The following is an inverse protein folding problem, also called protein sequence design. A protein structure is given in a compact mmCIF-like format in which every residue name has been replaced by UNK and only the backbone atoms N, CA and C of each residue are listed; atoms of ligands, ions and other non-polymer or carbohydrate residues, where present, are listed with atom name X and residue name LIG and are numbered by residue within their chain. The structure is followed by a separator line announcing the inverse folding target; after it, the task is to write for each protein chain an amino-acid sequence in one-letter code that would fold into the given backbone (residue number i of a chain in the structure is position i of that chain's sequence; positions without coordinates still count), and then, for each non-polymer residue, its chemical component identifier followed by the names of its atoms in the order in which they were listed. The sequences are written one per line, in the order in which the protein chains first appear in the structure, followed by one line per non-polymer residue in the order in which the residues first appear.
data_IF_369679798223
#
_entry.id   IF_369679798223
#
_cell.length_a   1.000
_cell.length_b   1.000
_cell.length_c   1.000
_cell.angle_alpha   90.00
_cell.angle_beta   90.00
_cell.angle_gamma   90.00
#
_symmetry.space_group_name_H-M   'P 1'
#
loop_
_entity.id
_entity.type
_entity.pdbx_description
1 polymer ?
#
# COMPACT_ATOMS: atom_id res chain seq x y z
N UNK A 1 4.81 19.13 -46.73
CA UNK A 1 5.16 17.88 -45.92
C UNK A 1 6.76 17.88 -45.31
N UNK A 2 7.11 18.40 -45.56
CA UNK A 2 8.99 18.30 -45.09
C UNK A 2 9.01 18.82 -44.17
N UNK A 3 8.56 19.62 -43.76
CA UNK A 3 8.89 20.88 -42.31
C UNK A 3 8.24 20.13 -41.31
N UNK A 4 6.88 19.00 -41.27
CA UNK A 4 6.22 17.88 -40.39
C UNK A 4 7.49 17.19 -39.83
N UNK A 5 8.38 16.23 -40.98
CA UNK A 5 8.90 15.18 -40.76
C UNK A 5 10.18 15.76 -40.22
N UNK A 6 10.53 16.82 -40.62
CA UNK A 6 11.98 17.31 -40.28
C UNK A 6 11.50 17.63 -38.50
N UNK A 7 10.50 18.44 -38.57
CA UNK A 7 10.27 18.51 -36.79
C UNK A 7 10.19 17.14 -35.61
N UNK A 8 9.70 16.25 -36.32
CA UNK A 8 9.27 15.06 -35.70
C UNK A 8 10.70 14.61 -35.44
N UNK A 9 11.49 14.53 -37.02
CA UNK A 9 12.56 13.63 -36.43
C UNK A 9 13.64 13.95 -35.49
N UNK A 10 13.73 15.40 -35.87
CA UNK A 10 14.68 16.46 -34.37
C UNK A 10 14.20 16.05 -33.04
N UNK A 11 13.18 15.99 -32.52
CA UNK A 11 12.21 16.13 -31.45
C UNK A 11 12.38 14.41 -30.72
N UNK A 12 12.66 13.39 -31.66
CA UNK A 12 12.89 11.74 -31.98
C UNK A 12 14.11 11.93 -31.49
N UNK A 13 15.24 12.02 -32.41
CA UNK A 13 16.52 12.32 -32.45
C UNK A 13 17.14 12.58 -31.11
N UNK A 14 16.22 13.85 -30.37
CA UNK A 14 16.91 14.08 -28.72
C UNK A 14 16.22 13.53 -27.84
N UNK A 15 15.18 12.83 -28.26
CA UNK A 15 14.82 11.83 -27.21
C UNK A 15 15.19 10.57 -26.91
N UNK A 16 15.92 10.22 -28.22
CA UNK A 16 16.51 9.11 -27.87
C UNK A 16 17.92 8.97 -27.24
N UNK A 17 18.77 10.45 -27.26
CA UNK A 17 19.54 10.92 -26.65
C UNK A 17 19.36 11.36 -25.23
N UNK A 18 18.26 11.51 -24.90
CA UNK A 18 17.49 11.38 -23.16
C UNK A 18 17.02 10.59 -22.71
N UNK A 19 17.36 9.00 -23.36
CA UNK A 19 17.11 8.52 -22.87
C UNK A 19 16.82 7.77 -21.27
N UNK A 20 17.91 8.31 -20.79
CA UNK A 20 18.09 9.09 -19.53
C UNK A 20 16.45 9.14 -18.69
N UNK A 21 15.95 10.49 -19.02
CA UNK A 21 14.50 10.88 -18.73
C UNK A 21 13.28 9.62 -18.87
N UNK A 22 13.54 9.33 -20.01
CA UNK A 22 12.52 8.45 -20.53
C UNK A 22 12.42 6.93 -19.66
N UNK A 23 13.53 7.14 -19.32
CA UNK A 23 13.84 5.33 -18.06
C UNK A 23 13.22 6.49 -16.80
N UNK A 24 13.67 7.38 -16.30
CA UNK A 24 13.46 7.81 -15.22
C UNK A 24 11.72 8.11 -14.86
N UNK A 25 10.90 8.69 -16.01
CA UNK A 25 9.48 8.68 -16.15
C UNK A 25 9.02 7.43 -15.78
N UNK A 26 9.19 6.28 -16.18
CA UNK A 26 8.51 4.99 -16.17
C UNK A 26 9.35 4.00 -14.40
N UNK A 27 10.28 4.53 -14.21
CA UNK A 27 11.38 3.47 -13.04
C UNK A 27 10.61 4.25 -11.64
N UNK A 28 9.91 5.74 -11.70
CA UNK A 28 9.79 5.87 -10.40
C UNK A 28 8.04 5.97 -9.84
N UNK A 29 7.32 5.43 -10.96
CA UNK A 29 5.82 5.08 -11.42
C UNK A 29 6.17 2.97 -10.55
N UNK A 30 6.75 2.46 -11.41
CA UNK A 30 7.07 1.24 -10.97
C UNK A 30 7.68 0.81 -9.80
N UNK A 31 8.50 1.75 -9.33
CA UNK A 31 9.26 1.77 -8.17
C UNK A 31 8.11 2.08 -6.91
N UNK A 32 7.37 3.11 -7.25
CA UNK A 32 6.42 3.57 -6.49
C UNK A 32 5.64 2.04 -6.38
N UNK A 33 4.74 1.94 -7.61
CA UNK A 33 4.19 0.76 -7.30
C UNK A 33 4.77 -0.66 -7.19
N UNK A 34 5.61 -0.87 -7.33
CA UNK A 34 6.23 -2.45 -6.69
C UNK A 34 6.16 -2.36 -5.07
N UNK A 35 6.79 -0.80 -4.81
CA UNK A 35 6.73 -0.85 -3.06
C UNK A 35 5.19 -0.83 -2.45
N UNK A 36 4.21 -0.18 -2.93
CA UNK A 36 2.62 0.26 -2.30
C UNK A 36 2.08 -1.52 -2.59
N UNK A 37 2.31 -1.94 -3.81
CA UNK A 37 1.85 -3.43 -3.94
C UNK A 37 2.55 -4.42 -3.09
N UNK A 38 4.22 -4.30 -2.86
CA UNK A 38 4.67 -4.97 -1.57
C UNK A 38 4.34 -4.78 -0.48
N UNK A 39 3.88 -3.71 0.00
CA UNK A 39 3.68 -3.85 1.27
C UNK A 39 2.20 -4.00 1.69
N UNK A 40 1.14 -4.37 0.60
CA UNK A 40 -0.14 -4.42 0.77
C UNK A 40 -0.18 -5.78 0.42
N UNK A 41 -0.45 -6.19 -0.38
CA UNK A 41 -0.11 -8.07 -0.48
C UNK A 41 0.78 -8.92 -0.14
N UNK A 42 1.08 -8.40 1.59
CA UNK A 42 2.09 -8.80 2.07
C UNK A 42 2.95 -10.23 1.54
N UNK A 43 3.68 -9.81 0.90
CA UNK A 43 4.33 -10.87 -0.18
C UNK A 43 5.41 -11.30 0.46
N UNK A 44 5.74 -12.06 1.32
CA UNK A 44 7.04 -12.35 1.72
C UNK A 44 7.99 -11.89 2.47
N UNK A 45 7.39 -10.71 2.62
CA UNK A 45 8.47 -9.49 3.09
C UNK A 45 8.13 -8.99 4.85
N UNK A 46 8.57 -9.75 5.45
CA UNK A 46 9.39 -9.55 6.67
C UNK A 46 7.55 -9.22 7.54
N UNK A 47 7.05 -10.23 8.07
CA UNK A 47 6.23 -10.10 8.88
C UNK A 47 6.70 -9.47 10.27
N UNK A 48 6.05 -8.53 10.59
CA UNK A 48 6.56 -7.35 11.60
C UNK A 48 7.06 -8.09 13.24
N UNK A 49 7.58 -9.40 13.63
CA UNK A 49 7.64 -9.69 14.69
C UNK A 49 8.31 -8.72 16.04
N UNK A 50 6.59 -8.56 16.76
CA UNK A 50 6.97 -7.89 18.19
C UNK A 50 8.04 -8.51 18.90
N UNK A 51 8.85 -7.73 19.59
CA UNK A 51 9.99 -7.86 20.81
C UNK A 51 9.24 -8.22 22.07
N UNK A 52 8.64 -9.09 22.77
CA UNK A 52 7.96 -8.94 24.16
C UNK A 52 9.39 -9.02 25.20
N UNK A 53 10.05 -8.31 25.80
CA UNK A 53 10.57 -8.74 26.70
C UNK A 53 9.85 -9.69 28.37
N UNK A 54 10.67 -9.86 28.99
CA UNK A 54 10.09 -10.74 29.86
C UNK A 54 11.03 -10.94 31.67
N UNK A 55 10.48 -10.12 32.12
CA UNK A 55 11.33 -9.99 33.60
C UNK A 55 10.71 -10.89 34.54
N UNK A 56 11.31 -12.11 34.42
CA UNK A 56 10.83 -13.03 35.44
C UNK A 56 10.99 -13.13 36.96
N UNK A 57 10.47 -12.70 38.03
CA UNK A 57 11.69 -12.49 39.28
C UNK A 57 10.93 -13.78 40.05
N UNK A 58 9.45 -14.60 39.87
CA UNK A 58 9.22 -15.55 40.16
C UNK A 58 10.20 -16.60 39.98
N UNK A 59 10.41 -16.67 38.62
CA UNK A 59 11.01 -18.34 38.54
C UNK A 59 10.71 -19.96 38.78
N UNK A 60 9.39 -19.52 38.54
CA UNK A 60 8.46 -20.91 39.24
C UNK A 60 7.97 -21.49 37.46
N UNK A 61 7.61 -23.03 37.76
CA UNK A 61 6.70 -23.26 36.69
C UNK A 61 5.81 -22.54 36.17
N UNK A 62 4.94 -21.97 36.46
CA UNK A 62 3.55 -21.12 36.36
C UNK A 62 3.86 -19.90 35.58
N UNK A 63 5.16 -19.16 36.40
CA UNK A 63 5.65 -17.96 35.66
C UNK A 63 6.16 -18.23 34.50
N UNK A 64 6.94 -19.13 33.81
CA UNK A 64 7.46 -20.28 33.09
C UNK A 64 6.42 -20.15 31.90
N UNK A 65 5.36 -21.18 32.28
CA UNK A 65 4.11 -21.09 31.75
C UNK A 65 3.69 -19.90 30.72
N UNK A 66 3.54 -18.78 31.08
CA UNK A 66 3.31 -17.27 31.09
C UNK A 66 4.11 -16.71 29.77
N UNK A 67 5.07 -16.78 29.77
CA UNK A 67 6.42 -17.16 29.47
C UNK A 67 6.38 -17.69 27.70
N UNK A 68 5.70 -18.94 27.88
CA UNK A 68 5.66 -20.04 26.84
C UNK A 68 4.80 -19.60 26.02
N UNK A 69 3.54 -19.36 26.75
CA UNK A 69 2.78 -19.27 25.98
C UNK A 69 2.68 -18.35 24.15
N UNK A 70 3.88 -17.58 24.85
CA UNK A 70 3.73 -16.72 23.27
C UNK A 70 4.79 -16.99 22.61
N UNK A 71 5.14 -18.18 22.70
CA UNK A 71 6.73 -18.98 21.91
C UNK A 71 5.80 -20.01 21.39
N UNK A 72 4.54 -20.44 21.20
CA UNK A 72 3.66 -21.75 21.10
C UNK A 72 2.57 -20.98 19.96
N UNK A 73 2.49 -21.99 18.77
CA UNK A 73 1.78 -22.23 17.35
C UNK A 73 1.64 -20.83 16.76
N UNK A 74 1.09 -19.94 16.36
CA UNK A 74 0.75 -18.55 15.52
C UNK A 74 1.55 -17.71 16.37
N UNK A 75 1.36 -17.65 17.41
CA UNK A 75 2.05 -16.42 18.55
C UNK A 75 3.76 -16.07 17.87
N UNK A 76 3.60 -17.61 17.85
CA UNK A 76 5.69 -17.40 18.07
C UNK A 76 6.28 -17.04 16.30
N UNK A 77 4.98 -16.96 15.56
CA UNK A 77 5.47 -16.34 14.00
C UNK A 77 5.68 -14.64 14.53
N UNK A 78 4.87 -14.30 14.97
CA UNK A 78 4.11 -12.83 15.57
C UNK A 78 4.91 -12.15 16.68
N UNK A 79 5.49 -13.12 17.58
CA UNK A 79 6.18 -12.57 18.95
C UNK A 79 7.35 -13.36 19.26
N UNK A 80 8.28 -12.43 19.13
CA UNK A 80 9.88 -13.36 19.65
C UNK A 80 9.96 -12.90 21.59
N UNK A 81 10.39 -13.72 22.09
CA UNK A 81 10.52 -13.64 23.61
C UNK A 81 11.93 -13.50 23.80
N UNK A 82 11.86 -12.36 24.75
CA UNK A 82 13.16 -12.36 25.39
C UNK A 82 13.57 -12.05 27.10
N UNK A 83 13.66 -13.15 27.48
CA UNK A 83 14.06 -13.07 29.10
C UNK A 83 15.26 -11.76 29.36
N UNK A 84 14.99 -11.17 30.39
CA UNK A 84 15.54 -9.69 30.32
C UNK A 84 15.72 -9.63 32.20
N UNK A 85 16.55 -8.64 32.64
CA UNK A 85 16.11 -8.06 33.90
C UNK A 85 15.07 -6.95 33.74
N UNK A 86 14.58 -6.62 35.47
CA UNK A 86 13.95 -5.80 34.91
C UNK A 86 14.35 -4.36 34.81
N UNK A 87 15.62 -4.23 35.16
CA UNK A 87 16.17 -2.54 35.29
C UNK A 87 16.53 -2.55 33.62
N UNK A 88 17.10 -4.00 33.12
CA UNK A 88 17.41 -3.89 31.43
C UNK A 88 16.04 -3.69 30.57
N UNK A 89 14.62 -4.18 30.80
CA UNK A 89 13.29 -4.34 30.50
C UNK A 89 13.23 -3.38 30.14
N UNK A 90 13.22 -2.26 31.89
CA UNK A 90 12.66 -1.18 31.72
C UNK A 90 13.37 0.19 30.86
N UNK A 91 15.07 0.16 30.33
CA UNK A 91 15.90 0.95 29.82
C UNK A 91 15.16 1.35 28.32
N UNK A 92 15.26 -0.74 28.15
CA UNK A 92 14.76 -0.82 26.42
C UNK A 92 13.35 -0.82 25.62
N UNK A 93 12.38 -0.71 26.87
CA UNK A 93 11.15 -0.43 26.42
C UNK A 93 10.98 1.02 26.23
N UNK A 94 11.60 1.84 26.99
CA UNK A 94 11.59 3.45 27.49
C UNK A 94 12.73 4.21 26.26
N UNK A 95 13.49 2.93 25.72
CA UNK A 95 14.35 3.26 24.58
C UNK A 95 13.32 3.35 23.14
N UNK A 96 12.46 2.27 23.40
CA UNK A 96 11.60 1.96 22.16
C UNK A 96 12.24 0.89 21.42
N UNK A 97 13.11 -0.09 22.07
CA UNK A 97 13.86 -1.35 21.33
C UNK A 97 13.11 -2.61 21.59
N UNK A 98 11.62 -2.55 22.33
CA UNK A 98 10.94 -3.86 22.32
C UNK A 98 9.18 -3.09 22.21
N UNK A 99 8.63 -3.87 21.97
CA UNK A 99 6.85 -4.07 21.53
C UNK A 99 5.92 -3.68 23.21
N UNK A 100 6.74 -4.58 24.05
CA UNK A 100 6.21 -4.95 25.09
C UNK A 100 7.26 -5.51 26.03
N UNK A 101 6.72 -5.61 27.44
CA UNK A 101 7.53 -5.12 28.69
C UNK A 101 6.88 -6.06 29.46
N UNK A 102 7.00 -7.37 30.02
CA UNK A 102 6.20 -7.74 30.82
C UNK A 102 6.92 -7.98 32.37
N UNK A 103 6.18 -7.57 33.39
CA UNK A 103 6.84 -8.22 34.83
C UNK A 103 6.14 -8.73 35.55
N UNK A 104 6.80 -10.25 35.95
CA UNK A 104 6.22 -11.26 36.45
C UNK A 104 6.78 -11.05 38.02
N UNK A 105 6.23 -10.36 39.31
CA UNK A 105 6.73 -9.71 40.22
C UNK A 105 6.97 -11.22 41.19
N UNK A 106 7.98 -11.54 41.87
CA UNK A 106 8.17 -12.71 43.12
C UNK A 106 7.36 -12.78 43.89
N UNK A 107 6.81 -13.98 44.18
CA UNK A 107 5.71 -14.50 44.96
C UNK A 107 4.37 -14.33 43.95
N UNK A 108 4.56 -14.55 42.56
CA UNK A 108 3.64 -14.56 41.97
C UNK A 108 2.71 -15.76 41.98
N UNK A 109 3.28 -17.24 41.81
CA UNK A 109 3.33 -18.50 42.03
C UNK A 109 1.95 -18.34 43.08
N UNK A 110 2.71 -18.06 44.43
CA UNK A 110 1.91 -18.57 45.44
C UNK A 110 0.87 -17.67 45.82
N UNK A 111 1.08 -16.30 45.35
CA UNK A 111 -0.19 -14.98 45.58
C UNK A 111 -1.33 -16.04 44.32
N UNK A 112 -1.31 -16.28 43.12
CA UNK A 112 -1.81 -16.89 42.25
C UNK A 112 -2.62 -18.27 43.10
N UNK A 113 -2.29 -19.50 43.66
CA UNK A 113 -2.37 -20.26 44.60
C UNK A 113 -3.22 -19.97 45.67
N UNK A 114 -2.89 -18.64 46.09
CA UNK A 114 -3.60 -18.46 47.80
C UNK A 114 -4.51 -17.37 47.51
N UNK A 115 -5.21 -17.46 46.03
CA UNK A 115 -6.42 -16.77 45.32
C UNK A 115 -5.96 -14.85 45.83
N UNK A 116 -4.72 -14.68 46.27
CA UNK A 116 -4.48 -13.41 46.92
C UNK A 116 -4.35 -12.53 45.42
N UNK A 117 -4.73 -11.28 45.41
CA UNK A 117 -4.11 -10.29 44.18
C UNK A 117 -2.81 -9.78 44.18
N UNK A 118 -2.38 -10.60 43.01
CA UNK A 118 -1.23 -9.88 42.49
C UNK A 118 -1.40 -9.17 41.28
N UNK A 119 -0.54 -8.16 40.84
CA UNK A 119 -0.44 -7.33 39.94
C UNK A 119 0.76 -7.48 39.02
N UNK A 120 0.38 -7.85 37.78
CA UNK A 120 1.72 -8.22 36.43
C UNK A 120 1.41 -7.01 35.82
N UNK A 121 2.67 -5.99 35.31
CA UNK A 121 2.67 -5.09 34.92
C UNK A 121 3.20 -5.26 33.62
N UNK A 122 2.81 -4.86 32.58
CA UNK A 122 2.66 -4.57 31.02
C UNK A 122 3.20 -2.93 30.44
N UNK A 123 4.20 -3.02 29.91
CA UNK A 123 5.22 -1.78 29.41
C UNK A 123 4.54 -2.07 27.84
N UNK A 124 3.93 -0.90 27.30
CA UNK A 124 3.66 -0.93 25.55
C UNK A 124 4.54 0.23 25.17
N UNK A 125 4.78 -0.23 23.97
CA UNK A 125 5.38 1.23 23.09
C UNK A 125 4.32 1.69 22.50
N UNK A 126 4.96 2.73 22.63
CA UNK A 126 2.99 3.91 22.28
C UNK A 126 3.39 3.96 20.54
N UNK A 127 4.63 4.06 20.39
CA UNK A 127 5.34 4.11 18.98
C UNK A 127 4.51 3.20 17.85
N UNK A 128 4.09 2.37 18.80
CA UNK A 128 3.91 0.74 17.81
C UNK A 128 2.43 1.03 18.08
N UNK A 129 1.87 0.49 16.82
CA UNK A 129 0.00 0.84 17.14
C UNK A 129 -0.49 -0.35 16.79
N UNK A 130 -0.12 -1.77 16.15
CA UNK A 130 -0.29 -2.97 16.53
C UNK A 130 -0.20 -4.03 17.14
N UNK A 131 1.26 -4.56 17.14
CA UNK A 131 1.83 -5.56 18.15
C UNK A 131 1.76 -4.94 19.57
N UNK A 132 1.46 -3.97 20.34
CA UNK A 132 1.86 -3.74 21.71
C UNK A 132 0.01 -3.78 21.89
N UNK A 133 -0.82 -3.89 21.33
CA UNK A 133 -1.91 -4.02 21.63
C UNK A 133 -2.57 -5.80 21.63
N UNK A 134 -1.60 -6.52 20.32
CA UNK A 134 -2.13 -7.98 20.59
C UNK A 134 -1.28 -8.82 21.68
N UNK A 135 -0.23 -8.23 21.78
CA UNK A 135 0.42 -8.88 23.34
C UNK A 135 -0.19 -8.20 24.46
N UNK A 136 -1.10 -7.13 24.88
CA UNK A 136 -2.00 -6.71 25.65
C UNK A 136 -3.41 -7.65 25.62
N UNK A 137 -3.76 -7.94 24.49
CA UNK A 137 -5.49 -8.58 24.70
C UNK A 137 -4.60 -9.97 25.04
N UNK A 138 -3.41 -11.04 24.20
CA UNK A 138 -3.08 -12.13 24.54
C UNK A 138 -2.64 -12.31 25.97
N UNK A 139 -1.91 -11.65 26.82
CA UNK A 139 -1.92 -11.28 27.98
C UNK A 139 -3.09 -11.55 28.95
N UNK A 140 -4.39 -10.60 29.15
CA UNK A 140 -5.02 -10.76 29.00
C UNK A 140 -6.00 -11.85 29.05
N UNK A 141 -6.28 -12.36 27.87
CA UNK A 141 -6.67 -13.63 27.80
C UNK A 141 -5.95 -14.58 28.74
N UNK A 142 -4.54 -14.97 28.69
CA UNK A 142 -3.91 -16.18 29.26
C UNK A 142 -4.03 -15.46 30.68
N UNK A 143 -3.89 -14.55 31.19
CA UNK A 143 -4.71 -14.19 32.49
C UNK A 143 -6.13 -14.76 33.26
N UNK A 144 -6.71 -14.41 32.36
CA UNK A 144 -8.08 -14.71 32.25
C UNK A 144 -8.27 -16.91 32.62
N UNK A 145 -7.49 -17.17 31.66
CA UNK A 145 -7.69 -18.29 31.67
C UNK A 145 -6.82 -19.24 32.72
N UNK A 146 -5.85 -18.03 32.92
CA UNK A 146 -5.07 -18.86 34.16
C UNK A 146 -6.18 -18.64 35.62
N UNK A 147 -7.22 -17.40 35.73
CA UNK A 147 -7.78 -17.43 36.76
C UNK A 147 -8.69 -18.20 36.83
N UNK A 148 -9.40 -18.63 35.28
CA UNK A 148 -10.38 -19.82 35.72
C UNK A 148 -10.09 -20.98 35.82
N UNK A 149 -9.02 -21.43 35.47
CA UNK A 149 -7.87 -22.17 35.95
C UNK A 149 -7.74 -22.93 37.34
N UNK A 150 -7.14 -21.79 37.85
CA UNK A 150 -7.12 -21.72 39.59
C UNK A 150 -8.13 -22.16 40.08
N UNK A 151 -9.60 -21.13 39.63
CA UNK A 151 -10.79 -21.28 40.17
C UNK A 151 -11.50 -22.95 40.33
N UNK A 152 -11.25 -23.41 39.11
CA UNK A 152 -11.19 -24.73 38.74
C UNK A 152 -10.49 -25.97 39.34
N UNK A 153 -9.31 -25.92 39.33
CA UNK A 153 -8.37 -26.75 39.91
C UNK A 153 -7.84 -26.16 40.94
N UNK A 154 -7.72 -25.43 41.36
CA UNK A 154 -6.74 -24.72 42.70
C UNK A 154 -6.52 -25.54 43.86
N UNK A 155 -7.49 -26.69 44.28
CA UNK A 155 -7.28 -27.11 45.38
C UNK A 155 -6.44 -28.54 44.67
N UNK A 156 -6.54 -28.92 44.10
CA UNK A 156 -5.94 -29.83 43.44
C UNK A 156 -4.35 -29.58 43.29
N UNK A 157 -4.23 -28.34 42.94
CA UNK A 157 -2.81 -27.85 42.24
C UNK A 157 -2.12 -27.77 43.76
N UNK A 158 -2.87 -27.29 45.08
CA UNK A 158 -1.93 -27.28 46.02
C UNK A 158 -2.20 -28.75 46.77
N UNK A 159 -2.65 -29.25 46.74
CA UNK A 159 -2.58 -31.18 46.82
C UNK A 159 -1.02 -31.51 46.20
N UNK A 160 -0.93 -31.42 45.14
CA UNK A 160 -0.51 -32.18 44.27
C UNK A 160 0.98 -31.19 45.27
N UNK A 161 1.14 -29.89 45.17
CA UNK A 161 2.46 -29.23 45.92
C UNK A 161 2.37 -29.50 47.01
N UNK A 162 2.22 -29.77 48.09
CA UNK A 162 2.01 -30.37 49.09
C UNK A 162 2.51 -31.69 49.30
N UNK A 163 2.07 -32.51 48.17
CA UNK A 163 2.71 -33.98 47.94
C UNK A 163 3.79 -33.97 47.32
N UNK A 164 4.40 -33.07 46.85
CA UNK A 164 5.68 -33.08 46.47
C UNK A 164 6.58 -32.60 47.25
N UNK A 165 6.66 -31.29 48.22
CA UNK A 165 7.13 -30.93 49.46
C UNK A 165 7.45 -31.87 50.44
N UNK A 166 6.31 -32.56 50.58
CA UNK A 166 6.70 -34.37 51.60
C UNK A 166 7.00 -35.31 51.35
N UNK A 167 7.75 -35.20 50.13
CA UNK A 167 8.54 -36.34 49.70
C UNK A 167 7.60 -37.79 49.51
N UNK A 168 6.82 -37.86 49.01
CA UNK A 168 6.20 -39.10 48.83
C UNK A 168 4.71 -38.89 48.04
N UNK A 169 4.94 -39.31 46.89
CA UNK A 169 4.08 -39.23 45.79
C UNK A 169 3.67 -40.49 45.51
N UNK A 170 2.42 -40.97 46.47
CA UNK A 170 2.09 -42.75 46.47
C UNK A 170 1.27 -42.69 44.93
N UNK A 171 1.30 -43.81 44.56
CA UNK A 171 0.16 -44.04 43.79
C UNK A 171 -1.22 -44.47 43.85
N UNK A 172 -1.45 -44.08 45.42
CA UNK A 172 -3.10 -43.92 45.54
C UNK A 172 -2.99 -42.12 45.57
N UNK A 173 -1.94 -41.69 45.91
CA UNK A 173 -2.20 -40.42 45.74
C UNK A 173 -2.97 -39.74 43.99
N UNK A 174 -1.87 -40.24 43.71
CA UNK A 174 -2.23 -40.06 41.76
C UNK A 174 -3.18 -40.73 41.53
N UNK A 175 -4.02 -41.60 41.92
CA UNK A 175 -5.42 -42.52 41.27
C UNK A 175 -6.27 -41.50 41.81
N UNK A 176 -5.97 -40.64 42.83
CA UNK A 176 -7.29 -40.23 43.96
C UNK A 176 -7.49 -38.83 42.76
N UNK A 177 -6.20 -38.30 42.33
CA UNK A 177 -5.98 -36.78 41.96
C UNK A 177 -6.58 -37.26 40.57
N UNK A 178 -6.10 -38.01 39.77
CA UNK A 178 -6.58 -38.00 38.56
C UNK A 178 -8.26 -38.34 38.82
N UNK A 179 -8.41 -38.87 39.31
CA UNK A 179 -10.67 -39.54 39.42
C UNK A 179 -10.95 -38.07 39.77
N UNK A 180 -10.25 -37.11 40.64
CA UNK A 180 -10.83 -35.73 40.81
C UNK A 180 -10.80 -34.83 39.72
N UNK A 181 -9.38 -34.86 39.23
CA UNK A 181 -9.25 -33.93 37.98
C UNK A 181 -10.71 -34.80 36.87
N UNK A 182 -10.66 -35.90 36.95
CA UNK A 182 -11.56 -36.46 36.00
C UNK A 182 -13.16 -35.71 36.45
N UNK A 183 -13.22 -36.13 37.72
CA UNK A 183 -14.80 -35.99 38.00
C UNK A 183 -14.93 -33.97 37.82
N UNK A 184 -13.92 -33.22 37.90
CA UNK A 184 -14.55 -31.77 37.97
C UNK A 184 -14.34 -31.65 36.32
N UNK A 185 -13.33 -31.94 35.28
CA UNK A 185 -13.80 -32.20 33.79
C UNK A 185 -14.94 -32.02 33.69
N UNK A 186 -15.21 -33.68 34.03
CA UNK A 186 -16.63 -33.76 33.42
C UNK A 186 -18.03 -33.11 34.20
N UNK A 187 -17.59 -32.45 34.63
CA UNK A 187 -18.50 -31.30 35.40
C UNK A 187 -18.79 -29.98 35.04
N UNK A 188 -16.97 -30.04 34.56
CA UNK A 188 -17.22 -28.23 33.85
C UNK A 188 -17.15 -28.39 32.19
N UNK A 189 -16.90 -29.72 31.67
CA UNK A 189 -16.45 -29.66 30.17
C UNK A 189 -17.83 -29.38 29.54
N UNK A 190 -18.84 -29.56 30.09
CA UNK A 190 -20.45 -29.48 29.10
C UNK A 190 -20.44 -27.89 29.39
N UNK A 191 -20.33 -27.32 30.39
CA UNK A 191 -20.26 -25.61 30.41
C UNK A 191 -19.13 -24.94 29.86
N UNK A 192 -18.01 -25.70 29.44
CA UNK A 192 -17.00 -24.84 28.98
C UNK A 192 -16.99 -25.30 27.37
N UNK A 193 -17.48 -26.21 27.11
CA UNK A 193 -17.12 -26.60 25.56
C UNK A 193 -19.02 -27.41 25.20
N UNK A 194 -18.91 -27.08 23.58
CA UNK A 194 -18.55 -26.00 23.01
C UNK A 194 -19.31 -24.42 23.82
N UNK A 195 -17.98 -23.39 23.62
CA UNK A 195 -18.66 -22.49 24.30
C UNK A 195 -20.03 -21.62 23.97
N UNK A 196 -20.50 -21.06 24.32
CA UNK A 196 -22.15 -20.80 24.47
C UNK A 196 -22.34 -19.79 23.50
N UNK A 197 -20.75 -18.90 23.06
CA UNK A 197 -20.32 -18.06 22.11
C UNK A 197 -19.55 -18.14 21.07
N UNK A 198 -19.94 -18.68 19.98
CA UNK A 198 -18.72 -19.01 18.96
C UNK A 198 -18.51 -18.08 18.27
N UNK A 199 -17.57 -17.68 17.47
CA UNK A 199 -17.47 -16.84 16.25
C UNK A 199 -16.83 -17.73 15.44
N UNK A 200 -18.04 -17.91 14.31
CA UNK A 200 -17.68 -18.22 13.11
C UNK A 200 -17.44 -17.28 12.60
N UNK A 201 -16.18 -17.53 12.52
CA UNK A 201 -14.99 -16.53 11.61
C UNK A 201 -15.49 -17.19 9.83
N UNK A 202 -16.83 -16.30 9.36
CA UNK A 202 -17.06 -16.16 8.18
C UNK A 202 -16.19 -15.48 6.79
N UNK A 203 -15.13 -16.77 6.39
CA UNK A 203 -14.00 -15.42 5.54
C UNK A 203 -15.05 -15.93 4.30
N UNK A 204 -14.64 -15.12 3.64
CA UNK A 204 -15.34 -14.90 2.55
C UNK A 204 -15.24 -15.75 0.97
N UNK A 205 -15.97 -16.42 0.73
CA UNK A 205 -15.80 -17.78 0.06
C UNK A 205 -14.39 -17.22 -1.14
N UNK A 206 -13.82 -17.99 -0.93
CA UNK A 206 -12.28 -18.80 -1.67
C UNK A 206 -12.19 -18.09 -3.21
N UNK A 207 -13.80 -18.67 -3.83
CA UNK A 207 -14.27 -18.48 -5.19
C UNK A 207 -15.05 -17.06 -5.44
N UNK A 208 -14.91 -15.82 -4.56
CA UNK A 208 -15.62 -14.96 -5.36
C UNK A 208 -13.50 -14.37 -5.93
N UNK A 209 -13.39 -14.22 -7.07
CA UNK A 209 -12.21 -13.68 -7.77
C UNK A 209 -11.46 -11.99 -7.32
N UNK A 210 -11.14 -12.06 -5.67
CA UNK A 210 -11.01 -10.81 -5.36
C UNK A 210 -9.33 -10.30 -6.27
N UNK A 211 -10.08 -9.12 -6.98
CA UNK A 211 -8.91 -8.74 -8.15
C UNK A 211 -7.70 -8.53 -7.17
N UNK A 212 -6.69 -8.74 -7.34
CA UNK A 212 -5.54 -8.95 -6.23
C UNK A 212 -5.04 -7.65 -6.16
N UNK A 213 -4.83 -6.85 -4.96
CA UNK A 213 -5.04 -5.39 -4.83
C UNK A 213 -3.82 -4.81 -5.47
N UNK A 214 -2.78 -5.44 -5.95
CA UNK A 214 -2.12 -4.91 -6.45
C UNK A 214 -2.50 -4.44 -7.97
N UNK A 215 -3.92 -5.02 -8.35
CA UNK A 215 -4.31 -5.12 -9.86
C UNK A 215 -4.95 -3.62 -9.51
N UNK A 216 -5.82 -3.53 -8.76
CA UNK A 216 -6.37 -1.87 -8.54
C UNK A 216 -5.56 -0.52 -8.87
N UNK A 217 -3.50 -0.94 -8.42
CA UNK A 217 -3.19 0.41 -8.58
C UNK A 217 -2.16 0.15 -10.06
N UNK A 218 -2.56 -0.47 -10.99
CA UNK A 218 -1.83 -0.95 -12.40
C UNK A 218 -2.23 0.21 -13.13
N UNK A 219 -3.75 0.54 -13.42
CA UNK A 219 -4.42 1.58 -14.19
C UNK A 219 -3.69 2.97 -13.74
N UNK A 220 -3.47 3.31 -12.54
CA UNK A 220 -3.61 4.48 -11.46
C UNK A 220 -1.42 4.33 -11.96
N UNK A 221 -0.83 3.78 -11.80
CA UNK A 221 1.13 3.64 -12.55
C UNK A 221 0.96 3.93 -13.48
N UNK A 222 0.53 3.45 -14.39
CA UNK A 222 0.44 3.34 -16.09
C UNK A 222 0.10 4.61 -16.35
N UNK A 223 -0.99 5.38 -15.80
CA UNK A 223 -1.19 6.99 -16.11
C UNK A 223 -0.35 7.86 -15.60
N UNK A 224 0.30 7.51 -14.00
CA UNK A 224 1.25 8.43 -13.21
C UNK A 224 2.51 8.21 -14.44
N UNK A 225 2.92 7.53 -15.04
CA UNK A 225 4.42 7.45 -16.19
C UNK A 225 3.88 7.97 -17.16
N UNK A 226 2.48 8.07 -17.67
CA UNK A 226 2.21 9.10 -18.67
C UNK A 226 2.02 10.84 -18.45
N UNK A 227 1.82 10.76 -16.92
CA UNK A 227 1.32 12.06 -16.44
C UNK A 227 2.88 12.66 -16.43
N UNK A 228 3.84 11.90 -15.57
CA UNK A 228 5.13 12.53 -16.16
C UNK A 228 6.12 12.86 -17.61
N UNK A 229 5.69 12.13 -17.96
CA UNK A 229 6.31 11.89 -19.14
C UNK A 229 5.48 13.11 -19.81
N UNK A 230 4.23 13.21 -20.25
CA UNK A 230 3.31 14.12 -20.85
C UNK A 230 3.85 15.75 -20.06
N UNK A 231 4.22 15.52 -18.70
CA UNK A 231 4.66 16.94 -18.65
C UNK A 231 5.76 17.46 -18.40
N UNK A 232 7.02 16.41 -18.73
CA UNK A 232 8.30 16.91 -19.48
C UNK A 232 8.43 17.08 -20.68
N UNK A 233 7.80 16.52 -21.59
CA UNK A 233 7.56 16.65 -23.18
C UNK A 233 6.92 17.96 -22.93
N UNK A 234 6.09 18.32 -22.51
CA UNK A 234 5.37 19.89 -22.43
C UNK A 234 6.38 20.83 -21.95
N UNK A 235 6.94 20.67 -21.27
CA UNK A 235 8.82 21.73 -20.77
C UNK A 235 9.16 21.69 -21.75
N UNK A 236 9.81 21.18 -23.20
CA UNK A 236 10.33 21.41 -23.92
C UNK A 236 9.46 22.68 -24.71
N UNK A 237 8.69 23.31 -24.95
CA UNK A 237 8.09 24.40 -24.85
C UNK A 237 9.24 25.65 -24.91
N UNK A 238 9.09 25.48 -23.71
CA UNK A 238 9.73 26.56 -22.82
C UNK A 238 11.41 26.47 -23.76
N UNK A 239 12.20 25.33 -23.45
CA UNK A 239 13.57 25.06 -24.00
C UNK A 239 13.73 25.38 -26.01
N UNK A 240 12.40 25.07 -26.39
CA UNK A 240 12.72 26.01 -27.73
C UNK A 240 12.10 27.13 -27.86
N UNK A 241 11.77 27.97 -27.02
CA UNK A 241 11.91 29.34 -26.87
C UNK A 241 13.00 29.73 -26.52
N UNK A 242 13.88 29.53 -25.71
CA UNK A 242 15.49 30.00 -25.35
C UNK A 242 16.30 29.30 -26.52
N UNK A 243 15.88 28.67 -26.71
CA UNK A 243 17.12 28.15 -28.39
C UNK A 243 16.77 29.21 -29.33
N UNK A 244 15.87 29.85 -29.37
CA UNK A 244 15.26 30.79 -30.38
C UNK A 244 14.44 30.28 -31.66
N UNK A 245 14.41 28.77 -31.05
CA UNK A 245 13.38 28.19 -32.53
C UNK A 245 12.14 28.72 -32.66
N UNK A 246 11.35 28.90 -31.56
CA UNK A 246 10.25 29.93 -31.38
C UNK A 246 9.76 30.78 -32.03
N UNK A 247 10.96 31.86 -31.96
CA UNK A 247 11.00 33.64 -32.61
C UNK A 247 11.38 33.17 -34.33
N UNK A 248 12.08 32.15 -34.38
CA UNK A 248 12.05 31.89 -36.33
C UNK A 248 10.85 31.75 -36.77
N UNK A 249 10.22 30.84 -36.17
CA UNK A 249 8.66 30.03 -36.38
C UNK A 249 7.84 31.36 -36.80
N UNK A 250 7.54 31.97 -35.74
CA UNK A 250 6.62 32.97 -35.81
C UNK A 250 6.54 34.03 -36.95
N UNK A 251 7.83 33.89 -37.37
CA UNK A 251 8.00 35.02 -38.72
C UNK A 251 7.22 34.22 -40.13
N UNK A 252 6.73 32.74 -39.66
CA UNK A 252 5.74 32.30 -41.10
C UNK A 252 5.12 31.27 -40.36
N UNK A 253 3.75 31.89 -40.10
CA UNK A 253 2.71 31.25 -39.63
C UNK A 253 2.37 29.79 -40.75
N UNK A 254 2.44 29.45 -41.63
CA UNK A 254 2.21 28.57 -41.54
C UNK A 254 3.22 27.08 -41.43
N UNK A 255 4.21 27.42 -40.92
CA UNK A 255 5.20 26.76 -40.22
C UNK A 255 4.99 26.16 -39.05
N UNK A 256 4.22 27.09 -38.08
CA UNK A 256 3.39 27.47 -36.66
C UNK A 256 2.46 26.05 -35.87
N UNK A 257 1.63 25.70 -37.30
CA UNK A 257 0.88 25.01 -37.15
C UNK A 257 1.43 23.46 -37.26
N UNK A 258 2.57 23.66 -38.38
CA UNK A 258 3.42 21.85 -38.72
C UNK A 258 4.61 21.44 -37.53
N UNK A 259 4.75 22.77 -36.62
CA UNK A 259 5.52 22.73 -35.59
C UNK A 259 4.63 21.94 -34.50
N UNK A 260 3.48 22.05 -34.06
CA UNK A 260 2.62 21.87 -33.05
C UNK A 260 2.49 20.43 -33.25
N UNK A 261 1.68 20.11 -34.48
CA UNK A 261 1.26 19.21 -35.27
C UNK A 261 3.08 18.13 -34.98
N UNK A 262 4.05 18.12 -36.12
CA UNK A 262 5.15 17.92 -35.59
C UNK A 262 5.78 17.34 -33.84
N UNK A 263 5.15 18.24 -33.39
CA UNK A 263 5.73 18.10 -31.42
C UNK A 263 4.72 16.96 -30.95
N UNK A 264 3.00 17.10 -31.49
CA UNK A 264 2.14 16.59 -31.29
C UNK A 264 2.44 14.86 -31.80
N UNK A 265 2.79 15.01 -32.69
CA UNK A 265 3.34 13.54 -33.45
C UNK A 265 4.10 12.76 -32.63
N UNK A 266 4.88 13.69 -32.32
CA UNK A 266 6.35 13.23 -31.67
C UNK A 266 6.22 12.63 -30.42
N UNK A 267 5.22 13.67 -29.01
CA UNK A 267 4.52 13.09 -28.18
C UNK A 267 3.53 12.16 -27.88
N UNK A 268 2.87 11.88 -29.25
CA UNK A 268 1.98 10.64 -29.48
C UNK A 268 2.95 9.18 -29.44
N UNK A 269 4.29 9.52 -30.72
CA UNK A 269 4.74 8.12 -30.27
C UNK A 269 5.71 7.61 -28.86
N UNK A 270 6.06 8.71 -28.14
CA UNK A 270 6.60 8.71 -27.02
C UNK A 270 5.69 8.23 -26.12
N UNK A 271 4.18 9.40 -25.86
CA UNK A 271 3.62 8.38 -24.70
C UNK A 271 3.07 7.60 -24.95
N UNK A 272 2.98 6.34 -26.52
CA UNK A 272 2.66 5.01 -27.15
C UNK A 272 3.62 4.07 -26.62
N UNK A 273 5.13 4.22 -26.89
CA UNK A 273 5.90 3.34 -26.51
C UNK A 273 6.02 2.93 -24.64
N UNK A 274 6.18 4.40 -24.17
CA UNK A 274 5.57 4.24 -22.87
C UNK A 274 4.70 3.58 -22.01
N UNK A 275 3.29 3.79 -22.84
CA UNK A 275 2.02 2.89 -22.45
C UNK A 275 2.31 1.77 -23.11
N UNK A 276 3.22 1.21 -24.00
CA UNK A 276 3.19 -0.61 -24.48
C UNK A 276 4.13 -0.59 -23.65
N UNK A 277 5.15 -0.25 -23.08
CA UNK A 277 5.86 -1.00 -21.97
C UNK A 277 4.86 -1.39 -20.38
N UNK A 278 4.69 -0.17 -20.50
CA UNK A 278 3.86 0.33 -19.06
C UNK A 278 2.90 -1.02 -18.68
N UNK A 279 2.03 -1.04 -20.38
CA UNK A 279 1.02 -2.06 -20.08
C UNK A 279 1.41 -3.45 -20.80
N UNK A 280 2.32 -4.14 -20.91
CA UNK A 280 3.05 -5.33 -20.86
C UNK A 280 3.65 -5.62 -20.11
N UNK A 281 4.22 -4.68 -19.14
CA UNK A 281 4.78 -5.65 -17.47
C UNK A 281 3.17 -5.64 -16.80
N UNK A 282 2.14 -5.11 -16.92
CA UNK A 282 1.03 -4.98 -16.19
C UNK A 282 0.64 -6.24 -16.41
N UNK A 283 0.28 -6.20 -17.74
CA UNK A 283 -0.19 -7.36 -18.06
C UNK A 283 0.22 -9.05 -18.14
N UNK A 284 1.28 -8.89 -18.27
CA UNK A 284 2.80 -10.12 -17.78
C UNK A 284 2.17 -10.41 -16.05
N UNK A 285 2.30 -9.78 -15.96
CA UNK A 285 2.65 -9.50 -14.56
C UNK A 285 1.40 -9.95 -13.32
N UNK A 286 -0.05 -9.68 -14.40
CA UNK A 286 -1.46 -9.65 -13.43
C UNK A 286 -2.16 -10.63 -14.69
N UNK A 287 -1.32 -11.76 -15.31
CA UNK A 287 -1.86 -12.55 -16.15
C UNK A 287 -3.32 -11.99 -16.96
N UNK A 288 -3.53 -11.08 -17.34
CA UNK A 288 -4.25 -10.25 -17.97
C UNK A 288 -4.42 -10.51 -19.99
N UNK A 289 -5.29 -10.98 -19.87
CA UNK A 289 -6.11 -11.52 -21.65
C UNK A 289 -4.83 -9.90 -22.41
N UNK A 290 -4.05 -10.32 -23.57
CA UNK A 290 -3.37 -9.56 -24.26
C UNK A 290 -4.50 -9.31 -25.27
N UNK A 291 -6.07 -10.04 -25.34
CA UNK A 291 -6.86 -9.38 -26.22
C UNK A 291 -7.31 -7.81 -26.04
N UNK A 292 -6.97 -7.50 -24.81
CA UNK A 292 -7.13 -5.93 -24.26
C UNK A 292 -6.41 -5.01 -24.48
N UNK A 293 -5.02 -5.37 -24.65
CA UNK A 293 -3.67 -4.42 -25.48
C UNK A 293 -4.42 -3.67 -26.25
N UNK A 294 -4.80 -3.84 -27.52
CA UNK A 294 -5.01 -2.77 -28.74
C UNK A 294 -5.69 -1.66 -28.10
N UNK A 295 -7.07 -1.70 -27.33
CA UNK A 295 -8.03 -0.77 -26.88
C UNK A 295 -7.30 -0.09 -25.64
N UNK A 296 -6.46 -0.73 -24.52
CA UNK A 296 -6.22 -0.13 -23.62
C UNK A 296 -4.96 0.93 -23.81
N UNK A 297 -3.90 0.01 -25.02
CA UNK A 297 -3.30 1.11 -25.61
C UNK A 297 -3.46 2.20 -26.41
N UNK A 298 -4.47 2.21 -26.92
CA UNK A 298 -5.35 3.27 -27.95
C UNK A 298 -5.69 4.43 -27.29
N UNK A 299 -6.22 3.74 -25.60
CA UNK A 299 -7.12 4.69 -25.07
C UNK A 299 -5.84 5.68 -23.86
N UNK A 300 -4.86 4.83 -23.40
CA UNK A 300 -3.85 5.58 -23.00
C UNK A 300 -2.79 6.25 -23.47
N UNK A 301 -2.95 5.95 -24.65
CA UNK A 301 -1.63 7.10 -25.84
C UNK A 301 -2.47 8.47 -26.09
N UNK A 302 -3.98 8.19 -26.96
CA UNK A 302 -4.74 9.20 -26.67
C UNK A 302 -4.53 9.94 -25.31
N UNK A 303 -5.45 9.43 -24.71
CA UNK A 303 -5.31 10.75 -23.17
C UNK A 303 -3.98 10.97 -22.83
N UNK A 304 -2.81 10.41 -22.90
CA UNK A 304 -1.42 11.09 -22.32
C UNK A 304 -1.48 12.06 -23.68
N UNK A 305 -1.61 12.19 -24.89
CA UNK A 305 -1.81 12.88 -25.77
C UNK A 305 -2.88 14.04 -25.02
N UNK A 306 -3.40 14.04 -25.10
CA UNK A 306 -4.53 15.22 -24.27
C UNK A 306 -4.02 15.49 -22.85
N UNK A 307 -3.52 14.90 -22.16
CA UNK A 307 -3.29 15.33 -21.15
C UNK A 307 -1.47 16.32 -21.48
N UNK A 308 -0.57 15.90 -22.62
CA UNK A 308 0.49 16.70 -22.92
C UNK A 308 -0.13 18.02 -23.91
N UNK A 309 -0.89 18.09 -24.24
CA UNK A 309 -1.62 19.17 -25.00
C UNK A 309 -1.86 20.03 -23.70
N UNK A 310 -2.60 19.76 -22.96
CA UNK A 310 -3.16 20.38 -21.55
C UNK A 310 -1.79 21.18 -20.62
N UNK A 311 -0.73 20.25 -20.13
CA UNK A 311 0.30 20.51 -19.82
C UNK A 311 1.30 21.52 -20.75
N UNK A 312 1.12 21.21 -21.75
CA UNK A 312 1.52 22.27 -23.04
C UNK A 312 1.08 23.55 -23.11
N UNK A 313 -0.62 23.71 -23.15
CA UNK A 313 -1.21 25.45 -22.85
C UNK A 313 -0.43 25.72 -21.38
N UNK A 314 -0.43 24.95 -20.11
CA UNK A 314 -0.16 25.54 -18.96
C UNK A 314 1.15 26.16 -18.58
N UNK A 315 1.95 25.60 -19.41
CA UNK A 315 3.73 25.97 -19.79
C UNK A 315 3.49 27.17 -20.03
N UNK A 316 2.65 26.80 -21.22
CA UNK A 316 2.96 28.54 -22.66
C UNK A 316 2.32 29.06 -21.99
N UNK A 317 1.64 29.10 -20.95
CA UNK A 317 0.66 30.42 -20.04
C UNK A 317 1.38 31.54 -19.26
N UNK A 318 2.27 30.70 -18.49
CA UNK A 318 3.69 30.74 -17.75
C UNK A 318 4.38 31.88 -18.05
N UNK A 319 4.43 32.79 -17.17
CA UNK A 319 5.66 33.79 -17.39
C UNK A 319 6.76 33.81 -17.58
N UNK A 320 7.28 32.58 -17.22
CA UNK A 320 9.02 32.29 -17.26
C UNK A 320 9.06 30.41 -16.82
N UNK A 321 9.58 29.91 -17.38
CA UNK A 321 10.04 28.18 -17.44
C UNK A 321 10.08 28.02 -15.45
N UNK A 322 10.66 28.77 -14.95
CA UNK A 322 10.35 28.27 -13.22
C UNK A 322 9.09 28.03 -12.98
N UNK A 323 8.40 29.04 -13.23
CA UNK A 323 7.05 29.55 -12.87
C UNK A 323 5.93 29.07 -13.52
N UNK A 324 6.23 28.10 -14.59
CA UNK A 324 5.93 27.17 -15.39
C UNK A 324 5.65 25.59 -14.67
N UNK A 325 7.00 25.44 -14.36
CA UNK A 325 7.23 23.94 -13.68
C UNK A 325 6.71 24.16 -12.46
N UNK A 326 6.71 25.05 -11.22
CA UNK A 326 5.64 25.21 -10.13
C UNK A 326 4.58 25.43 -10.63
N UNK A 327 3.91 25.96 -10.97
CA UNK A 327 2.55 25.89 -11.49
C UNK A 327 2.02 24.15 -12.28
N UNK A 328 2.90 24.10 -13.03
CA UNK A 328 2.79 22.82 -13.19
C UNK A 328 2.57 21.73 -12.32
N UNK A 329 3.46 21.59 -11.39
CA UNK A 329 3.87 20.61 -10.29
C UNK A 329 2.93 20.58 -9.30
N UNK A 330 2.58 22.16 -8.92
CA UNK A 330 1.75 22.24 -7.84
C UNK A 330 0.21 21.76 -8.70
N UNK A 331 0.20 21.44 -9.50
CA UNK A 331 -1.48 20.81 -10.31
C UNK A 331 -1.22 19.29 -10.28
N UNK A 332 -0.05 18.72 -10.55
CA UNK A 332 0.54 17.81 -11.06
C UNK A 332 0.30 16.77 -9.77
N UNK A 333 0.62 16.76 -8.58
CA UNK A 333 0.66 16.30 -7.57
C UNK A 333 -0.87 16.03 -6.97
N UNK A 334 -1.65 17.05 -6.77
CA UNK A 334 -2.51 16.54 -6.01
C UNK A 334 -4.04 15.80 -6.95
N UNK A 335 -3.53 16.22 -8.44
CA UNK A 335 -3.96 15.46 -9.50
C UNK A 335 -3.99 13.96 -9.06
N UNK A 336 -2.26 13.81 -9.25
CA UNK A 336 -2.00 11.89 -9.09
C UNK A 336 -2.79 11.40 -7.72
N UNK A 337 -2.62 12.63 -6.91
CA UNK A 337 -3.30 11.94 -5.29
C UNK A 337 -4.80 11.26 -5.81
N UNK A 338 -5.28 12.39 -6.10
CA UNK A 338 -7.22 12.58 -5.94
C UNK A 338 -7.44 12.16 -6.99
N UNK A 339 -7.01 12.12 -8.33
CA UNK A 339 -7.62 11.18 -9.55
C UNK A 339 -7.22 10.20 -10.05
N UNK A 340 -6.98 8.78 -9.02
CA UNK A 340 -6.69 7.98 -9.08
C UNK A 340 -5.54 6.80 -9.36
N UNK A 341 -4.15 8.13 -9.64
CA UNK A 341 -3.44 7.84 -10.41
C UNK A 341 -2.50 7.17 -9.64
N UNK A 342 -2.09 7.71 -8.39
CA UNK A 342 -0.83 7.29 -7.13
C UNK A 342 -1.84 6.64 -5.98
N UNK A 343 -3.56 6.38 -5.58
CA UNK A 343 -3.82 5.41 -4.93
C UNK A 343 -5.18 4.89 -5.49
N UNK A 344 -5.53 3.92 -5.84
CA UNK A 344 -6.80 3.48 -6.11
C UNK A 344 -8.14 4.07 -5.77
N UNK A 345 -9.26 4.62 -6.77
CA UNK A 345 -10.27 5.11 -6.10
C UNK A 345 -11.11 4.21 -4.73
N UNK A 346 -10.93 3.02 -4.58
CA UNK A 346 -11.35 2.05 -3.64
C UNK A 346 -10.77 2.27 -2.64
N UNK A 347 -9.08 2.81 -2.52
CA UNK A 347 -8.73 3.26 -1.27
C UNK A 347 -9.09 4.89 -0.94
N UNK A 348 -9.64 5.67 -1.63
CA UNK A 348 -9.95 6.48 -1.53
C UNK A 348 -11.08 7.22 -0.60
N UNK A 349 -11.15 7.84 0.44
CA UNK A 349 -12.56 7.89 0.74
C UNK A 349 -13.54 8.75 -0.22
N UNK A 350 -14.69 8.32 0.28
CA UNK A 350 -16.29 8.51 -0.99
C UNK A 350 -15.96 10.30 -1.87
N UNK A 351 -15.88 11.04 -0.72
CA UNK A 351 -15.36 12.56 -1.16
C UNK A 351 -14.51 12.85 -2.06
N UNK A 352 -13.19 12.13 -1.93
CA UNK A 352 -12.03 12.49 -2.31
C UNK A 352 -12.37 11.64 -3.80
N UNK A 353 -12.76 10.19 -3.78
CA UNK A 353 -12.93 9.38 -5.00
C UNK A 353 -14.03 10.47 -5.69
N UNK A 354 -14.97 10.80 -5.45
CA UNK A 354 -15.95 11.91 -6.16
C UNK A 354 -15.87 12.57 -7.03
N UNK A 355 -14.71 13.76 -6.04
CA UNK A 355 -14.05 14.92 -6.75
C UNK A 355 -12.41 14.38 -7.76
N UNK A 356 -12.17 12.95 -7.55
CA UNK A 356 -10.92 12.64 -8.26
C UNK A 356 -11.55 11.78 -9.83
N UNK A 357 -12.34 11.09 -9.85
CA UNK A 357 -13.24 10.70 -11.04
C UNK A 357 -13.52 11.79 -12.01
N UNK A 358 -14.14 13.36 -11.37
CA UNK A 358 -14.33 14.25 -12.57
C UNK A 358 -12.59 15.23 -13.08
N UNK A 359 -11.89 14.78 -12.48
CA UNK A 359 -10.37 15.27 -12.84
C UNK A 359 -9.97 14.23 -14.09
N UNK A 360 -9.28 15.06 -14.81
CA UNK A 360 -9.27 14.84 -16.31
C UNK A 360 -8.49 13.25 -16.38
N UNK A 361 -7.50 13.34 -15.47
CA UNK A 361 -6.49 12.18 -14.97
C UNK A 361 -7.64 11.05 -14.15
N UNK A 362 -8.10 11.04 -13.44
CA UNK A 362 -9.38 10.16 -12.27
C UNK A 362 -10.28 9.95 -13.73
N UNK A 363 -10.90 10.74 -14.75
CA UNK A 363 -11.86 10.05 -15.63
C UNK A 363 -10.97 8.80 -16.83
N UNK A 364 -9.73 8.89 -16.98
CA UNK A 364 -9.01 7.76 -17.66
C UNK A 364 -8.69 6.71 -17.01
N UNK A 365 -7.96 7.08 -15.55
CA UNK A 365 -7.94 5.88 -14.66
C UNK A 365 -9.53 5.09 -14.88
N UNK A 366 -10.44 5.64 -14.31
CA UNK A 366 -11.80 4.60 -13.78
C UNK A 366 -12.02 4.28 -15.55
N UNK A 367 -11.53 4.84 -17.18
CA UNK A 367 -12.15 3.87 -17.72
C UNK A 367 -11.33 3.17 -18.22
N UNK A 368 -9.96 3.30 -18.34
CA UNK A 368 -9.11 2.12 -18.46
C UNK A 368 -9.28 0.56 -17.10
N UNK A 369 -9.35 1.32 -16.07
CA UNK A 369 -9.50 -0.25 -15.04
C UNK A 369 -10.76 -0.87 -14.90
N UNK A 370 -12.06 0.19 -15.80
CA UNK A 370 -12.79 -0.96 -16.84
C UNK A 370 -12.37 -1.71 -17.80
N UNK A 371 -11.38 -1.68 -18.38
CA UNK A 371 -11.03 -2.03 -19.67
C UNK A 371 -10.11 -3.14 -18.85
N UNK A 372 -9.43 -2.97 -17.97
CA UNK A 372 -8.80 -3.77 -17.40
C UNK A 372 -9.85 -5.08 -17.07
N UNK A 373 -10.76 -4.79 -15.84
CA UNK A 373 -11.55 -5.74 -15.28
C UNK A 373 -12.94 -6.60 -16.56
N UNK A 374 -12.91 -5.60 -17.12
CA UNK A 374 -14.26 -6.42 -18.51
C UNK A 374 -13.64 -7.53 -18.41
N UNK A 375 -14.73 -8.40 -19.21
CA UNK A 375 -14.98 -9.43 -19.40
C UNK A 375 -14.20 -9.64 -20.85
N UNK A 376 -14.55 -8.56 -22.10
CA UNK A 376 -13.60 -9.04 -23.13
C UNK A 376 -13.03 -7.16 -23.45
N UNK A 377 -12.44 -7.03 -24.51
CA UNK A 377 -11.84 -5.76 -24.98
C UNK A 377 -12.34 -5.25 -25.21
N UNK A 378 -12.68 -3.84 -25.99
CA UNK A 378 -13.22 -2.83 -26.29
C UNK A 378 -14.99 -2.18 -24.97
N UNK A 379 -14.66 -2.24 -23.82
CA UNK A 379 -15.16 -2.18 -22.98
C UNK A 379 -15.58 -0.40 -22.57
N UNK A 380 -14.50 0.15 -22.88
CA UNK A 380 -14.98 1.87 -22.97
C UNK A 380 -15.84 2.16 -23.61
N UNK A 381 -16.60 2.88 -23.11
CA UNK A 381 -17.75 3.59 -23.72
C UNK A 381 -17.41 4.51 -24.91
N UNK A 382 -18.19 4.35 -26.35
CA UNK A 382 -18.35 5.58 -27.48
C UNK A 382 -18.13 7.42 -26.88
N UNK A 383 -18.89 7.35 -26.01
CA UNK A 383 -18.82 8.20 -25.48
C UNK A 383 -17.41 8.99 -24.40
N UNK A 384 -16.47 8.01 -23.59
CA UNK A 384 -15.61 8.21 -23.56
C UNK A 384 -14.57 8.61 -24.11
N UNK A 385 -14.28 7.97 -25.67
CA UNK A 385 -13.56 8.30 -26.62
C UNK A 385 -14.03 9.68 -27.09
N UNK A 386 -14.60 10.40 -27.41
CA UNK A 386 -15.54 11.69 -27.69
C UNK A 386 -14.76 12.80 -26.55
N UNK A 387 -14.75 12.06 -25.46
CA UNK A 387 -14.50 13.27 -24.50
C UNK A 387 -13.09 13.32 -24.66
N UNK A 388 -12.37 12.16 -24.64
CA UNK A 388 -10.84 12.37 -24.92
C UNK A 388 -10.54 12.53 -26.24
N UNK A 389 -11.28 12.92 -27.22
CA UNK A 389 -10.88 13.79 -28.57
C UNK A 389 -11.03 14.99 -28.21
N UNK A 390 -12.37 15.60 -27.23
CA UNK A 390 -12.47 16.78 -27.14
C UNK A 390 -11.07 17.35 -26.09
N UNK A 391 -10.49 16.65 -25.37
CA UNK A 391 -9.69 16.74 -24.51
C UNK A 391 -8.50 17.56 -25.55
N UNK A 392 -8.24 16.74 -26.22
CA UNK A 392 -7.12 16.53 -27.35
C UNK A 392 -7.07 18.06 -28.09
N UNK A 393 -8.03 17.70 -28.68
CA UNK A 393 -8.96 18.87 -29.44
C UNK A 393 -8.54 20.74 -29.17
N UNK A 394 -9.08 20.19 -27.29
CA UNK A 394 -9.10 21.79 -27.11
C UNK A 394 -7.61 21.97 -26.39
N UNK A 395 -6.99 21.29 -26.02
CA UNK A 395 -5.49 21.69 -25.55
C UNK A 395 -4.38 21.86 -26.49
N UNK A 396 -4.47 21.53 -28.04
CA UNK A 396 -3.89 21.76 -28.94
C UNK A 396 -4.71 23.46 -29.67
N UNK A 397 -5.57 23.22 -29.89
CA UNK A 397 -6.20 24.83 -29.73
C UNK A 397 -5.79 26.01 -28.93
N UNK A 398 -5.84 25.43 -27.36
CA UNK A 398 -5.48 26.21 -26.55
C UNK A 398 -3.94 26.42 -26.99
N UNK A 399 -3.07 25.40 -26.94
CA UNK A 399 -1.59 25.49 -27.71
C UNK A 399 -1.26 26.48 -28.77
N UNK A 400 -2.32 26.45 -29.62
CA UNK A 400 -1.80 26.42 -31.09
C UNK A 400 -2.85 28.19 -31.49
N UNK A 401 -3.55 28.59 -30.14
CA UNK A 401 -4.00 29.89 -29.85
C UNK A 401 -2.57 30.76 -28.86
N UNK A 402 -2.44 29.72 -28.24
CA UNK A 402 -1.38 30.76 -27.21
C UNK A 402 0.29 31.02 -27.71
N UNK A 403 0.55 30.24 -29.02
CA UNK A 403 1.93 30.01 -29.45
C UNK A 403 1.68 31.37 -30.92
N UNK A 404 0.44 31.58 -31.42
CA UNK A 404 0.42 33.13 -32.27
C UNK A 404 0.30 34.26 -31.30
N UNK A 405 -0.50 34.34 -29.88
CA UNK A 405 -0.95 35.34 -29.57
C UNK A 405 0.42 36.02 -28.82
N UNK A 406 1.40 35.21 -28.54
CA UNK A 406 2.22 36.05 -27.12
C UNK A 406 3.58 35.09 -26.89
N UNK A 407 3.54 33.79 -26.73
CA UNK A 407 4.71 32.99 -26.52
C UNK A 407 5.87 32.48 -27.38
N UNK A 408 5.60 32.44 -28.60
CA UNK A 408 6.79 32.52 -29.60
C UNK A 408 7.49 33.97 -30.02
N UNK A 409 6.84 35.18 -29.30
CA UNK A 409 7.44 36.40 -29.67
C UNK A 409 8.02 37.28 -28.65
N UNK A 410 7.46 36.48 -27.63
CA UNK A 410 8.54 37.10 -25.74
C UNK A 410 9.74 36.00 -25.84
#
# INVERSE_FOLDING_TARGET
MDFLLASLRKDLSRWRRDAAAIALWMLIPLVIGSLITSLVDGGDGVKPKGLLLIADQDETVLSGFVSSAYTQGELAELITVEPVTAEDGRKRIDAGEASGFLVIPAGFTDAFLDSAPVMLQLFTNPSQTILPGIITDVTEILLDLGFYAEQLFGDEIREIQAAVDSDGVSEAFVAALSVQFQQKIEAAAPQLFPPAIDIEIAEPPADEPSLPFSLLFLPGIILMALMFAANGLAGDYWKERELGTLRRLAQAPARAAGFLAGKALAAFLILAIISVVALLIGFIYHDIPLTRLPSALAWTTVSGLGLFAWFGALQMMAPTQHSANLITSMLLFPMLMAGGSFFPFAALPDWIAAIGRRTPNGFVVDRLTSEITAAGAWAIDPQSWLTVAAMVLSGLALCAWRLRTGFARG
#
